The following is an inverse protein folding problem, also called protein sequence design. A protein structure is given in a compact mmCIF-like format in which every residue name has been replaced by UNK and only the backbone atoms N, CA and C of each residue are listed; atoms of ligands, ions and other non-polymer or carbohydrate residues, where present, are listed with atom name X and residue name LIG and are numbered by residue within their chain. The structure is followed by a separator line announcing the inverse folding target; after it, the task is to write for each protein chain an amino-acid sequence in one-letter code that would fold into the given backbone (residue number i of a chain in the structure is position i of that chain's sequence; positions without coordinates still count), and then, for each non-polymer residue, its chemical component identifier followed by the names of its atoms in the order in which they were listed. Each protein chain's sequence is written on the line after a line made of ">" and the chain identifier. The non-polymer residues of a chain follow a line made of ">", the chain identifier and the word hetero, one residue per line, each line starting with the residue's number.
data_IF_661609926134
#
_entry.id   IF_661609926134
#
_cell.length_a   1.000
_cell.length_b   1.000
_cell.length_c   1.000
_cell.angle_alpha   90.00
_cell.angle_beta   90.00
_cell.angle_gamma   90.00
#
_symmetry.space_group_name_H-M   'P 1'
#
loop_
_entity.id
_entity.type
_entity.pdbx_description
1 polymer ?
#
# COMPACT_ATOMS: atom_id res chain seq x y z
N UNK A 1 -31.64 -11.30 -41.57
CA UNK A 1 -33.07 -11.33 -41.11
C UNK A 1 -33.41 -10.58 -39.92
N UNK A 2 -33.52 -9.37 -39.52
CA UNK A 2 -32.85 -8.51 -38.57
C UNK A 2 -34.11 -8.64 -37.37
N UNK A 3 -33.60 -8.78 -36.37
CA UNK A 3 -34.53 -8.84 -34.96
C UNK A 3 -34.72 -7.45 -34.89
N UNK A 4 -35.60 -6.53 -34.85
CA UNK A 4 -35.82 -5.31 -34.13
C UNK A 4 -36.32 -4.93 -32.30
N UNK A 5 -35.67 -4.61 -31.74
CA UNK A 5 -35.89 -4.87 -30.22
C UNK A 5 -37.21 -3.58 -29.92
N UNK A 6 -38.20 -4.69 -29.25
CA UNK A 6 -39.28 -4.56 -28.97
C UNK A 6 -39.40 -3.61 -27.43
N UNK A 7 -39.30 -2.01 -27.51
CA UNK A 7 -39.72 -0.87 -26.09
C UNK A 7 -40.87 -1.59 -25.84
N UNK A 8 -40.93 -1.81 -24.46
CA UNK A 8 -41.90 -1.66 -23.40
C UNK A 8 -41.75 -0.67 -22.67
N UNK A 9 -42.39 0.24 -22.78
CA UNK A 9 -42.73 1.35 -21.99
C UNK A 9 -43.01 0.97 -20.56
N UNK A 10 -41.88 0.75 -19.57
CA UNK A 10 -42.23 0.98 -18.07
C UNK A 10 -42.45 1.71 -17.12
N UNK A 11 -43.62 2.02 -16.46
CA UNK A 11 -43.36 3.43 -15.46
C UNK A 11 -41.92 3.09 -14.62
N UNK A 12 -41.30 4.45 -14.80
CA UNK A 12 -40.11 4.44 -13.72
C UNK A 12 -40.31 4.59 -12.35
N UNK A 13 -40.43 3.38 -11.35
CA UNK A 13 -40.51 3.27 -10.32
C UNK A 13 -38.73 3.74 -9.46
N UNK A 14 -39.01 5.09 -9.09
CA UNK A 14 -37.61 5.55 -8.47
C UNK A 14 -37.41 4.23 -6.99
N UNK A 15 -38.07 3.94 -6.47
CA UNK A 15 -37.54 3.47 -5.31
C UNK A 15 -37.60 1.50 -5.54
N UNK A 16 -37.94 1.22 -6.47
CA UNK A 16 -37.34 -0.08 -6.55
C UNK A 16 -36.01 -0.02 -7.72
N UNK A 17 -36.37 1.04 -8.55
CA UNK A 17 -35.05 1.23 -9.72
C UNK A 17 -33.42 1.57 -8.53
N UNK A 18 -33.84 2.95 -7.26
CA UNK A 18 -32.59 2.77 -6.97
C UNK A 18 -32.20 1.32 -5.96
N UNK A 19 -33.07 0.42 -5.77
CA UNK A 19 -32.15 -0.77 -4.96
C UNK A 19 -31.76 -1.64 -6.02
N UNK A 20 -31.86 -1.97 -7.41
CA UNK A 20 -31.74 -2.69 -8.56
C UNK A 20 -30.63 -2.11 -9.27
N UNK A 21 -30.50 -0.46 -9.22
CA UNK A 21 -29.26 0.01 -9.67
C UNK A 21 -27.91 -0.04 -8.58
N UNK A 22 -28.39 -0.26 -7.44
CA UNK A 22 -26.71 -0.31 -6.60
C UNK A 22 -26.80 -1.88 -6.65
N UNK A 23 -27.24 -2.99 -7.28
CA UNK A 23 -27.10 -4.39 -7.38
C UNK A 23 -26.35 -4.16 -8.82
N UNK A 24 -26.91 -3.12 -9.81
CA UNK A 24 -26.40 -3.76 -10.83
C UNK A 24 -25.16 -3.13 -11.00
N UNK A 25 -24.61 -2.48 -10.45
CA UNK A 25 -23.25 -1.37 -10.32
C UNK A 25 -22.68 -2.20 -9.82
N UNK A 26 -23.02 -3.02 -8.41
CA UNK A 26 -22.29 -3.76 -8.18
C UNK A 26 -21.66 -5.34 -9.06
N UNK A 27 -22.96 -6.07 -9.70
CA UNK A 27 -22.31 -7.09 -10.44
C UNK A 27 -22.06 -6.58 -11.58
N UNK A 28 -21.85 -5.32 -12.53
CA UNK A 28 -21.23 -5.08 -13.77
C UNK A 28 -19.63 -4.53 -12.82
N UNK A 29 -19.46 -4.12 -12.00
CA UNK A 29 -17.95 -4.36 -11.28
C UNK A 29 -17.27 -5.77 -10.87
N UNK A 30 -18.09 -6.49 -10.51
CA UNK A 30 -17.86 -8.06 -10.96
C UNK A 30 -17.43 -8.74 -12.16
N UNK A 31 -18.57 -8.39 -13.00
CA UNK A 31 -18.68 -8.92 -14.54
C UNK A 31 -17.42 -8.89 -15.49
N UNK A 32 -16.59 -8.03 -14.74
CA UNK A 32 -15.38 -7.30 -15.53
C UNK A 32 -14.46 -9.06 -15.72
N UNK A 33 -14.05 -9.98 -16.80
CA UNK A 33 -13.50 -11.03 -17.16
C UNK A 33 -13.10 -11.43 -15.65
N UNK A 34 -13.20 -12.49 -15.45
CA UNK A 34 -12.76 -13.12 -14.25
C UNK A 34 -11.71 -13.98 -14.46
N UNK A 35 -10.78 -13.99 -15.72
CA UNK A 35 -9.66 -13.88 -16.12
C UNK A 35 -8.56 -12.45 -15.60
N UNK A 36 -9.09 -11.56 -15.80
CA UNK A 36 -8.09 -10.36 -15.87
C UNK A 36 -8.40 -10.09 -14.03
N UNK A 37 -9.50 -10.24 -13.25
CA UNK A 37 -9.68 -10.46 -11.86
C UNK A 37 -8.58 -11.45 -11.24
N UNK A 38 -8.82 -12.41 -12.00
CA UNK A 38 -7.77 -13.87 -11.15
C UNK A 38 -5.89 -13.59 -11.67
N UNK A 39 -5.73 -12.53 -12.74
CA UNK A 39 -4.18 -12.21 -13.06
C UNK A 39 -4.01 -11.01 -12.00
N UNK A 40 -5.30 -10.20 -11.92
CA UNK A 40 -4.83 -8.97 -10.63
C UNK A 40 -4.30 -9.66 -9.28
N UNK A 41 -5.17 -10.60 -9.13
CA UNK A 41 -5.10 -11.15 -7.93
C UNK A 41 -3.83 -11.94 -7.85
N UNK A 42 -2.90 -12.62 -8.51
CA UNK A 42 -1.68 -13.47 -9.02
C UNK A 42 -0.84 -12.61 -8.72
N UNK A 43 -0.80 -11.29 -9.40
CA UNK A 43 -0.22 -10.22 -9.05
C UNK A 43 0.34 -9.74 -7.93
N UNK A 44 -0.52 -9.67 -7.09
CA UNK A 44 -1.01 -8.73 -5.57
C UNK A 44 0.04 -10.24 -5.20
N UNK A 45 -0.94 -11.28 -4.84
CA UNK A 45 0.39 -12.33 -4.54
C UNK A 45 1.72 -12.46 -4.63
N UNK A 46 1.92 -12.02 -6.01
CA UNK A 46 3.46 -12.17 -6.30
C UNK A 46 4.29 -10.65 -5.46
N UNK A 47 3.32 -9.75 -5.52
CA UNK A 47 3.97 -9.28 -4.47
C UNK A 47 4.37 -9.08 -3.08
N UNK A 48 3.28 -9.85 -2.54
CA UNK A 48 3.59 -9.92 -1.42
C UNK A 48 4.55 -11.31 -0.96
N UNK A 49 4.89 -12.25 -1.70
CA UNK A 49 5.53 -13.59 -1.80
C UNK A 49 7.56 -12.25 -1.61
N UNK A 50 7.51 -12.11 -2.98
CA UNK A 50 8.48 -11.32 -3.20
C UNK A 50 8.50 -10.32 -2.00
N UNK A 51 7.94 -9.58 -1.31
CA UNK A 51 8.21 -8.86 -0.61
C UNK A 51 9.07 -9.39 1.25
N UNK A 52 8.16 -10.56 1.02
CA UNK A 52 8.29 -11.56 2.33
C UNK A 52 9.80 -12.69 2.32
N UNK A 53 10.35 -12.35 1.05
CA UNK A 53 11.25 -13.15 0.76
C UNK A 53 12.22 -11.95 0.75
N UNK A 54 12.32 -10.45 0.74
CA UNK A 54 12.97 -9.57 0.69
C UNK A 54 13.07 -9.54 2.30
N UNK A 55 12.01 -9.60 3.00
CA UNK A 55 12.11 -9.45 4.72
C UNK A 55 12.78 -10.77 5.47
N UNK A 56 12.65 -12.13 5.09
CA UNK A 56 13.42 -13.14 5.19
C UNK A 56 15.00 -12.59 5.56
N UNK A 57 15.84 -11.90 4.57
CA UNK A 57 17.09 -11.45 4.29
C UNK A 57 17.42 -10.61 5.68
N UNK A 58 16.43 -10.09 6.47
CA UNK A 58 16.99 -9.13 7.85
C UNK A 58 16.18 -10.01 8.76
N UNK A 59 16.88 -10.94 9.67
CA UNK A 59 16.67 -11.36 11.01
C UNK A 59 16.53 -10.39 12.34
N UNK A 60 17.17 -9.31 12.24
CA UNK A 60 16.99 -8.34 13.02
C UNK A 60 16.79 -7.16 12.65
N UNK A 61 15.34 -6.35 12.66
CA UNK A 61 15.40 -5.15 11.80
C UNK A 61 14.72 -4.61 13.20
N UNK A 62 14.42 -2.64 12.67
CA UNK A 62 13.49 -2.12 13.67
C UNK A 62 13.12 -1.31 12.64
N UNK A 63 11.95 -0.92 12.71
CA UNK A 63 11.24 0.19 11.83
C UNK A 63 10.85 0.85 11.76
N UNK A 64 11.01 2.34 11.40
CA UNK A 64 10.52 3.79 11.69
C UNK A 64 9.51 4.41 11.00
N UNK A 65 8.60 4.68 11.11
CA UNK A 65 7.81 5.30 11.30
C UNK A 65 6.73 6.48 11.97
N UNK A 66 6.81 7.48 10.89
CA UNK A 66 6.88 9.09 11.42
C UNK A 66 6.29 10.32 10.64
N UNK A 67 6.41 11.12 10.96
CA UNK A 67 5.53 12.56 10.42
C UNK A 67 6.75 12.47 9.23
N UNK A 68 6.05 13.08 8.03
CA UNK A 68 6.78 13.57 7.13
C UNK A 68 7.54 14.75 7.11
N UNK A 69 6.41 15.67 8.23
CA UNK A 69 6.59 17.39 7.96
C UNK A 69 7.77 17.86 8.96
N UNK A 70 8.45 16.64 9.43
CA UNK A 70 9.28 17.57 10.41
C UNK A 70 11.00 17.52 9.18
N UNK A 71 11.94 18.40 10.09
CA UNK A 71 13.08 19.08 9.33
C UNK A 71 13.68 18.71 10.03
N UNK A 72 15.14 18.68 9.55
CA UNK A 72 16.74 18.39 10.27
C UNK A 72 17.17 18.70 10.98
N UNK A 73 15.86 20.24 11.53
CA UNK A 73 16.60 21.32 12.70
C UNK A 73 15.83 20.90 14.18
N UNK A 74 14.65 20.11 13.67
CA UNK A 74 13.93 18.87 14.65
C UNK A 74 14.13 18.50 15.46
N UNK A 75 14.29 18.18 16.79
CA UNK A 75 14.80 17.68 17.94
C UNK A 75 13.94 16.57 17.44
N UNK A 76 13.16 15.82 16.83
CA UNK A 76 12.52 14.94 16.64
C UNK A 76 13.14 13.98 15.85
N UNK A 77 13.79 14.60 14.95
CA UNK A 77 14.42 14.29 13.61
C UNK A 77 15.72 13.46 14.17
N UNK A 78 16.44 14.53 15.06
CA UNK A 78 17.46 13.76 15.21
C UNK A 78 17.61 13.00 16.14
N UNK A 79 16.73 13.09 17.07
CA UNK A 79 16.37 11.66 18.16
C UNK A 79 16.38 10.52 17.44
N UNK A 80 15.59 10.55 15.98
CA UNK A 80 14.89 9.42 15.25
C UNK A 80 16.43 9.08 14.41
N UNK A 81 17.55 9.79 14.03
CA UNK A 81 18.94 9.96 13.70
C UNK A 81 19.82 8.86 14.61
N UNK A 82 19.99 9.43 15.61
CA UNK A 82 20.41 8.88 16.52
C UNK A 82 20.30 7.84 17.26
N UNK A 83 18.91 7.32 17.53
CA UNK A 83 18.80 5.81 17.91
C UNK A 83 18.60 5.07 16.62
N UNK A 84 18.46 5.42 15.44
CA UNK A 84 18.43 4.42 14.24
C UNK A 84 20.15 4.31 14.00
N UNK A 85 20.99 5.00 14.48
CA UNK A 85 22.61 4.79 14.31
C UNK A 85 22.83 4.13 15.58
N UNK A 86 22.09 4.26 16.55
CA UNK A 86 22.47 3.34 17.90
C UNK A 86 22.11 1.84 17.14
N UNK A 87 21.05 1.55 16.57
CA UNK A 87 20.55 0.26 16.40
C UNK A 87 21.03 -0.30 15.35
N UNK A 88 22.08 0.84 14.36
CA UNK A 88 22.21 0.06 13.26
C UNK A 88 24.16 -0.58 13.58
N UNK A 89 25.05 0.33 14.48
CA UNK A 89 25.90 -0.62 15.18
C UNK A 89 25.65 -1.56 15.86
N UNK A 90 24.66 -2.17 16.83
CA UNK A 90 24.23 -3.15 17.21
C UNK A 90 23.39 -4.40 16.23
N UNK A 91 23.80 -4.02 15.20
CA UNK A 91 23.37 -4.90 14.03
C UNK A 91 22.04 -5.09 13.53
N UNK A 92 21.29 -4.19 13.45
CA UNK A 92 19.42 -4.27 14.02
C UNK A 92 20.23 -3.21 11.75
N UNK A 93 18.75 -4.15 10.56
CA UNK A 93 18.47 -3.31 9.62
C UNK A 93 17.84 -2.14 9.94
N UNK A 94 17.02 -1.43 9.55
CA UNK A 94 16.39 -0.44 9.27
C UNK A 94 15.43 -0.24 8.57
N UNK A 95 14.31 -0.01 8.82
CA UNK A 95 13.46 -0.23 7.73
C UNK A 95 12.72 1.08 7.52
N UNK A 96 12.29 1.58 6.41
CA UNK A 96 11.39 2.78 6.66
C UNK A 96 10.20 2.44 5.58
N UNK A 97 9.56 3.53 5.35
CA UNK A 97 8.68 3.79 4.36
C UNK A 97 9.25 4.96 2.78
N UNK A 98 10.71 5.01 3.24
CA UNK A 98 11.68 5.99 2.46
C UNK A 98 10.77 7.47 2.05
N UNK A 99 9.57 8.17 2.93
CA UNK A 99 9.50 9.05 2.50
C UNK A 99 10.63 10.23 3.17
N UNK A 100 10.14 11.60 3.22
CA UNK A 100 11.00 12.43 4.21
C UNK A 100 10.74 12.27 5.73
N UNK A 101 11.20 13.49 6.90
CA UNK A 101 11.08 13.67 7.80
C UNK A 101 11.69 12.71 8.72
N UNK A 102 10.82 11.81 9.71
CA UNK A 102 11.74 10.78 10.83
C UNK A 102 12.06 9.28 9.52
N UNK A 103 11.28 9.44 8.93
CA UNK A 103 12.01 8.08 7.96
C UNK A 103 13.61 8.42 7.19
N UNK A 104 13.45 9.71 6.69
CA UNK A 104 14.93 10.46 6.47
C UNK A 104 16.08 10.38 7.16
N UNK A 105 15.06 10.60 8.76
CA UNK A 105 15.93 10.92 9.51
C UNK A 105 16.79 9.27 10.09
N UNK A 106 16.03 8.56 9.95
CA UNK A 106 16.22 7.17 10.48
C UNK A 106 17.10 6.60 9.26
N UNK A 107 16.93 6.44 7.69
CA UNK A 107 17.70 6.04 7.19
C UNK A 107 19.00 6.71 6.53
N UNK A 108 19.21 8.01 7.54
CA UNK A 108 20.59 8.44 7.62
C UNK A 108 21.18 7.82 8.86
N UNK A 109 20.91 7.97 9.72
CA UNK A 109 21.44 7.51 10.97
C UNK A 109 21.75 6.36 10.97
N UNK A 110 21.18 5.21 9.83
CA UNK A 110 21.35 4.01 9.95
C UNK A 110 22.49 4.00 9.55
N UNK A 111 23.11 4.76 8.16
CA UNK A 111 24.05 4.95 6.67
C UNK A 111 25.29 5.10 8.00
N UNK A 112 25.15 6.22 8.71
CA UNK A 112 25.69 6.27 9.71
C UNK A 112 26.64 5.73 10.67
N UNK A 113 26.02 5.08 11.25
CA UNK A 113 26.06 3.64 11.82
C UNK A 113 26.56 2.50 10.85
N UNK A 114 26.69 2.79 9.70
CA UNK A 114 27.26 1.78 8.80
C UNK A 114 26.38 0.63 8.76
N UNK A 115 25.23 0.60 9.18
CA UNK A 115 23.84 -0.58 8.83
C UNK A 115 23.46 -0.75 7.41
N UNK A 116 22.40 -1.35 7.21
CA UNK A 116 21.49 -1.16 6.44
C UNK A 116 20.46 -0.40 6.81
N UNK A 117 19.92 0.27 5.45
CA UNK A 117 18.46 0.61 5.84
C UNK A 117 17.93 0.66 3.95
#
# INVERSE_FOLDING_TARGET
>A
MAIKPKKKGGKFDLKTDARNMHCRVLTDLFEEDDAVQSWRTFRIMAEFVSGFDILRKYSTAATFFGSARLTQQDPYYKAAEQLAAKLAKQGFSIITGGGPGIMEAANKGAQEGNGRS
#
